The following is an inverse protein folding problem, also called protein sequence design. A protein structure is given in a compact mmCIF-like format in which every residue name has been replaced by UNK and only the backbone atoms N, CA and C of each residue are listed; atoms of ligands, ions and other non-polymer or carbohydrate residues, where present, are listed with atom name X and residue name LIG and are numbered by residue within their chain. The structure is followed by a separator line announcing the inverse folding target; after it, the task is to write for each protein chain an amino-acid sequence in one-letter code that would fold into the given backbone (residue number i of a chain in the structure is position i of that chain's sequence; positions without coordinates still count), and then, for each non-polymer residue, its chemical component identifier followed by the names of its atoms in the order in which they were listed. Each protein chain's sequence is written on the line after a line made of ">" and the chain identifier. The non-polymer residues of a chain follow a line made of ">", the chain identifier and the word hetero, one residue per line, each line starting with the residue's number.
data_IF_932744883507
#
_entry.id   IF_932744883507
#
_cell.length_a   1.000
_cell.length_b   1.000
_cell.length_c   1.000
_cell.angle_alpha   90.00
_cell.angle_beta   90.00
_cell.angle_gamma   90.00
#
_symmetry.space_group_name_H-M   'P 1'
#
loop_
_entity.id
_entity.type
_entity.pdbx_description
1 polymer ?
#
# COMPACT_ATOMS: atom_id res chain seq x y z
N UNK A 1 -34.91 -3.19 -2.86
CA UNK A 1 -34.43 -2.39 -3.87
C UNK A 1 -33.19 -2.99 -4.07
N UNK A 2 -32.41 -3.27 -5.15
CA UNK A 2 -31.27 -3.99 -5.94
C UNK A 2 -30.42 -3.30 -5.36
N UNK A 3 -29.18 -4.03 -4.44
CA UNK A 3 -28.41 -3.73 -3.59
C UNK A 3 -27.21 -2.93 -4.82
N UNK A 4 -27.26 -1.61 -4.60
CA UNK A 4 -26.05 -0.98 -5.13
C UNK A 4 -24.99 -1.38 -5.13
N UNK A 5 -24.29 -1.36 -6.42
CA UNK A 5 -22.69 -1.54 -6.86
C UNK A 5 -21.57 -0.17 -6.94
N UNK A 6 -21.27 -0.59 -5.47
CA UNK A 6 -20.19 0.43 -5.26
C UNK A 6 -19.05 0.00 -6.31
N UNK A 7 -18.38 1.33 -7.25
CA UNK A 7 -17.70 0.91 -8.01
C UNK A 7 -16.90 2.39 -8.41
N UNK A 8 -15.48 2.54 -9.51
CA UNK A 8 -14.98 3.80 -9.54
C UNK A 8 -15.88 5.24 -9.70
N UNK A 9 -17.07 5.17 -10.02
CA UNK A 9 -17.34 6.33 -9.68
C UNK A 9 -17.98 7.33 -8.59
N UNK A 10 -18.08 6.02 -7.32
CA UNK A 10 -18.47 6.21 -6.39
C UNK A 10 -16.92 6.26 -5.63
N UNK A 11 -16.13 5.48 -5.21
CA UNK A 11 -14.70 6.14 -5.36
C UNK A 11 -14.16 7.55 -5.54
N UNK A 12 -14.58 7.73 -6.87
CA UNK A 12 -13.81 8.95 -7.46
C UNK A 12 -14.48 10.17 -6.92
N UNK A 13 -15.45 10.08 -6.72
CA UNK A 13 -16.18 11.39 -6.32
C UNK A 13 -16.35 11.63 -4.62
N UNK A 14 -16.51 10.30 -3.88
CA UNK A 14 -16.26 10.26 -2.38
C UNK A 14 -14.96 10.23 -1.68
N UNK A 15 -13.69 9.80 -2.25
CA UNK A 15 -12.60 9.77 -2.27
C UNK A 15 -11.61 10.35 -3.03
N UNK A 16 -11.54 10.58 -4.13
CA UNK A 16 -10.45 11.29 -5.33
C UNK A 16 -10.20 12.23 -4.98
N UNK A 17 -11.24 13.19 -5.16
CA UNK A 17 -11.70 14.48 -5.69
C UNK A 17 -12.50 14.90 -4.52
N UNK A 18 -12.75 14.43 -3.60
CA UNK A 18 -12.78 15.20 -1.88
C UNK A 18 -12.09 15.52 -1.21
N UNK A 19 -10.53 15.11 -1.31
CA UNK A 19 -9.44 15.18 -1.14
C UNK A 19 -9.23 14.13 -0.25
N UNK A 20 -10.28 12.39 0.43
CA UNK A 20 -9.90 11.71 1.26
C UNK A 20 -8.24 11.02 0.32
N UNK A 21 -8.21 10.68 -0.45
CA UNK A 21 -7.09 9.73 -1.02
C UNK A 21 -5.92 10.21 -0.48
N UNK A 22 -5.23 9.20 -0.06
CA UNK A 22 -3.99 9.29 0.65
C UNK A 22 -3.17 9.25 -0.09
N UNK A 23 -2.64 8.72 -2.13
CA UNK A 23 -1.95 7.94 -2.06
C UNK A 23 -1.37 6.80 -2.61
N UNK A 24 -2.10 6.01 -2.09
CA UNK A 24 -1.59 4.66 -1.71
C UNK A 24 -1.17 3.28 -2.93
N UNK A 25 -2.35 3.93 -4.04
CA UNK A 25 -2.26 3.24 -5.25
C UNK A 25 -3.27 2.04 -5.29
N UNK A 26 -3.31 1.61 -4.03
CA UNK A 26 -4.53 0.37 -3.54
C UNK A 26 -5.42 0.13 -4.76
N UNK A 27 -6.85 1.16 -4.92
CA UNK A 27 -7.25 0.84 -5.97
C UNK A 27 -6.91 0.54 -7.55
N UNK A 28 -6.08 1.45 -7.88
CA UNK A 28 -5.08 0.89 -9.03
C UNK A 28 -4.51 -0.49 -9.20
N UNK A 29 -3.74 -0.72 -8.21
CA UNK A 29 -3.57 -2.59 -8.43
C UNK A 29 -4.16 -3.57 -7.86
N UNK A 30 -5.13 -3.34 -7.41
CA UNK A 30 -6.73 -4.63 -6.87
C UNK A 30 -7.27 -3.81 -8.42
N UNK A 31 -6.99 -3.22 -9.45
CA UNK A 31 -7.70 -2.95 -10.75
C UNK A 31 -7.72 -4.31 -11.58
N UNK A 32 -8.33 -5.70 -11.63
CA UNK A 32 -8.11 -6.79 -12.36
C UNK A 32 -8.26 -6.43 -14.00
N UNK A 33 -8.89 -4.92 -14.61
CA UNK A 33 -8.95 -4.50 -15.80
C UNK A 33 -8.02 -3.51 -16.37
N UNK A 34 -7.12 -3.23 -15.33
CA UNK A 34 -5.82 -2.17 -15.50
C UNK A 34 -6.13 -0.89 -16.50
N UNK A 35 -7.79 -0.20 -16.09
CA UNK A 35 -8.38 0.90 -16.30
C UNK A 35 -8.06 2.40 -15.58
N UNK A 36 -6.97 1.54 -14.49
CA UNK A 36 -7.56 2.67 -13.67
C UNK A 36 -5.21 3.31 -13.55
N UNK A 37 -4.79 4.52 -14.14
CA UNK A 37 -3.46 4.82 -13.99
C UNK A 37 -3.15 6.03 -12.64
N UNK A 38 -1.58 5.82 -12.00
CA UNK A 38 -1.56 6.32 -11.40
C UNK A 38 -0.69 7.63 -11.40
N UNK A 39 -0.56 8.88 -11.41
CA UNK A 39 -0.02 10.10 -11.37
C UNK A 39 0.70 10.17 -9.97
N UNK A 40 2.16 10.17 -10.04
CA UNK A 40 3.59 10.81 -9.33
C UNK A 40 3.78 11.60 -9.72
N UNK A 41 3.70 12.55 -10.35
CA UNK A 41 4.24 13.51 -10.79
C UNK A 41 3.71 14.85 -10.07
N UNK A 42 4.83 15.63 -10.08
CA UNK A 42 5.00 17.40 -9.62
C UNK A 42 3.94 17.02 -8.25
N UNK A 43 4.05 16.36 -7.17
CA UNK A 43 3.25 16.36 -6.14
C UNK A 43 1.43 16.27 -6.11
N UNK A 44 1.60 15.31 -6.92
CA UNK A 44 -0.28 14.80 -7.07
C UNK A 44 -0.39 13.91 -6.78
N UNK A 45 0.16 12.33 -6.82
CA UNK A 45 -0.23 11.23 -6.15
C UNK A 45 -1.22 11.05 -6.30
N UNK A 46 -2.11 10.68 -7.52
CA UNK A 46 -3.24 10.31 -7.02
C UNK A 46 -3.88 9.42 -8.60
N UNK A 47 -4.67 8.12 -8.11
CA UNK A 47 -5.49 7.50 -9.11
C UNK A 47 -6.38 8.20 -10.12
N UNK A 48 -6.09 8.01 -11.56
CA UNK A 48 -7.16 8.46 -12.45
C UNK A 48 -7.50 7.38 -13.30
N UNK A 49 -8.75 7.24 -14.16
CA UNK A 49 -9.45 6.59 -15.21
C UNK A 49 -8.44 6.85 -16.71
N UNK A 50 -8.25 5.48 -17.39
CA UNK A 50 -7.25 5.31 -18.27
C UNK A 50 -8.82 5.74 -19.42
N UNK A 51 -9.67 5.29 -19.73
CA UNK A 51 -10.56 5.32 -20.50
C UNK A 51 -11.10 6.53 -20.97
N UNK A 52 -11.44 6.84 -21.79
CA UNK A 52 -12.00 8.15 -22.00
C UNK A 52 -13.56 7.93 -21.89
N UNK A 53 -14.02 6.54 -22.31
CA UNK A 53 -15.55 6.57 -22.32
C UNK A 53 -16.09 6.38 -20.27
N UNK A 54 -17.01 7.55 -20.46
CA UNK A 54 -17.80 8.02 -19.08
C UNK A 54 -17.22 9.14 -18.44
N UNK A 55 -15.94 9.34 -19.40
CA UNK A 55 -15.13 10.28 -18.53
C UNK A 55 -14.01 10.04 -17.18
N UNK A 56 -13.61 11.04 -16.40
CA UNK A 56 -12.93 10.83 -15.45
C UNK A 56 -13.62 9.84 -13.85
N UNK A 57 -14.53 10.14 -13.56
CA UNK A 57 -15.12 9.22 -13.03
C UNK A 57 -16.48 8.10 -13.81
N UNK A 58 -16.42 7.60 -14.76
CA UNK A 58 -17.05 6.89 -15.64
C UNK A 58 -15.80 5.69 -14.93
N UNK A 59 -16.80 4.24 -15.48
CA UNK A 59 -16.16 2.96 -15.46
C UNK A 59 -16.72 1.87 -16.56
N UNK A 60 -16.91 1.36 -17.06
CA UNK A 60 -17.96 0.85 -17.63
C UNK A 60 -17.80 -0.63 -17.01
N UNK A 61 -17.03 -1.11 -16.37
CA UNK A 61 -16.63 -2.35 -15.68
C UNK A 61 -17.18 -2.24 -14.60
N UNK A 62 -17.52 -1.23 -13.98
CA UNK A 62 -18.41 -0.84 -12.49
C UNK A 62 -19.66 -1.30 -12.75
N UNK A 63 -20.10 -0.32 -14.11
CA UNK A 63 -21.63 -0.03 -14.75
C UNK A 63 -21.96 -2.11 -14.71
N UNK A 64 -21.15 -2.87 -15.18
CA UNK A 64 -21.49 -4.04 -14.94
C UNK A 64 -21.34 -5.04 -13.90
N UNK A 65 -20.65 -4.47 -13.00
CA UNK A 65 -21.01 -4.98 -11.21
C UNK A 65 -19.30 -5.02 -10.55
N UNK A 66 -18.58 -4.78 -11.27
CA UNK A 66 -16.75 -4.45 -10.72
C UNK A 66 -16.68 -3.71 -9.37
N UNK A 67 -15.88 -4.57 -8.27
CA UNK A 67 -15.99 -3.33 -6.81
C UNK A 67 -15.09 -3.57 -6.83
N UNK A 68 -13.65 -3.86 -7.23
CA UNK A 68 -12.39 -4.36 -6.67
C UNK A 68 -11.63 -2.69 -5.84
N UNK A 69 -12.13 -1.40 -6.63
CA UNK A 69 -11.16 -0.51 -6.55
C UNK A 69 -11.79 -0.04 -4.87
N UNK A 70 -13.03 0.10 -4.68
CA UNK A 70 -13.89 0.44 -3.88
C UNK A 70 -13.46 -0.13 -2.19
N UNK A 71 -13.45 -1.57 -2.74
CA UNK A 71 -13.38 -2.76 -1.81
C UNK A 71 -11.82 -2.60 -1.31
N UNK A 72 -10.66 -2.49 -2.16
CA UNK A 72 -9.42 -1.73 -2.12
C UNK A 72 -9.13 -0.83 -1.15
N UNK A 73 -9.81 0.08 -1.39
CA UNK A 73 -9.66 1.45 -0.44
C UNK A 73 -10.15 1.63 1.23
N UNK A 74 -8.82 1.74 1.55
CA UNK A 74 -9.14 1.92 3.36
C UNK A 74 -9.94 3.45 3.58
N UNK A 75 -10.28 3.72 2.82
CA UNK A 75 -10.80 5.36 2.88
C UNK A 75 -12.15 5.42 2.21
N UNK A 76 -12.86 3.87 1.95
CA UNK A 76 -14.44 4.19 1.38
C UNK A 76 -14.80 3.62 2.41
N UNK A 77 -15.91 4.77 2.57
CA UNK A 77 -17.39 4.35 3.89
C UNK A 77 -17.08 3.57 5.02
N UNK A 78 -17.29 2.02 5.22
CA UNK A 78 -17.10 1.42 6.11
C UNK A 78 -16.10 0.39 6.21
N UNK A 79 -15.22 0.86 5.56
CA UNK A 79 -13.97 0.15 5.37
C UNK A 79 -13.36 -0.51 6.93
N UNK A 80 -13.53 0.24 7.28
CA UNK A 80 -12.41 0.38 9.12
C UNK A 80 -12.93 -0.68 9.85
N UNK A 81 -14.62 -1.03 10.00
CA UNK A 81 -14.81 -1.79 10.84
C UNK A 81 -15.33 -3.39 10.47
N UNK A 82 -15.19 -2.72 8.43
CA UNK A 82 -15.20 -4.32 8.12
C UNK A 82 -14.08 -4.91 8.10
N UNK A 83 -12.74 -4.50 7.85
CA UNK A 83 -11.79 -4.73 7.58
C UNK A 83 -11.48 -5.74 9.40
N UNK A 84 -12.11 -4.70 10.49
CA UNK A 84 -11.91 -5.45 11.79
C UNK A 84 -12.47 -6.92 12.15
N UNK A 85 -13.62 -6.87 11.25
CA UNK A 85 -14.40 -8.30 11.51
C UNK A 85 -13.75 -9.50 10.44
N UNK A 86 -13.76 -8.77 9.56
CA UNK A 86 -12.85 -10.28 8.69
C UNK A 86 -11.60 -10.59 9.45
N UNK A 87 -10.62 -9.61 9.89
CA UNK A 87 -9.54 -9.86 10.52
C UNK A 87 -9.53 -10.85 12.06
N UNK A 88 -10.40 -10.32 12.88
CA UNK A 88 -10.98 -10.38 14.48
C UNK A 88 -11.84 -10.90 14.70
N UNK A 89 -13.33 -10.97 13.44
CA UNK A 89 -14.12 -11.56 13.86
C UNK A 89 -15.38 -10.40 14.76
N UNK A 90 -14.65 -9.37 15.27
CA UNK A 90 -15.55 -8.10 15.97
C UNK A 90 -15.01 -6.49 15.03
N UNK A 91 -15.47 -5.97 15.46
CA UNK A 91 -14.93 -4.07 15.40
C UNK A 91 -13.90 -4.21 16.68
N UNK A 92 -13.07 -3.50 16.90
CA UNK A 92 -12.30 -2.82 18.17
C UNK A 92 -13.24 -1.64 19.24
N UNK A 93 -12.86 -1.60 20.26
CA UNK A 93 -13.54 -1.32 21.11
C UNK A 93 -12.75 0.22 21.02
N UNK A 94 -13.71 0.99 21.87
CA UNK A 94 -13.61 2.63 22.26
C UNK A 94 -11.98 2.50 23.05
N UNK A 95 -11.62 1.50 23.77
CA UNK A 95 -10.30 1.52 23.91
C UNK A 95 -9.01 1.10 23.52
N UNK A 96 -9.12 0.19 22.23
CA UNK A 96 -8.76 0.02 21.51
C UNK A 96 -8.32 0.85 20.31
N UNK A 97 -7.41 2.16 20.91
CA UNK A 97 -7.03 3.56 19.93
C UNK A 97 -6.28 2.89 19.35
N UNK A 98 -5.06 2.02 19.12
CA UNK A 98 -3.81 1.62 18.28
C UNK A 98 -4.69 0.54 17.52
N UNK A 99 -5.57 0.30 17.51
CA UNK A 99 -6.42 -1.20 16.88
C UNK A 99 -5.74 -2.54 17.90
N UNK A 100 -6.61 -3.83 17.14
CA UNK A 100 -6.45 -4.74 18.42
C UNK A 100 -5.51 -5.48 17.67
N UNK A 101 -4.54 -5.60 19.40
CA UNK A 101 -3.28 -6.40 18.95
C UNK A 101 -3.10 -7.52 20.41
N UNK A 102 -2.43 -8.49 20.54
CA UNK A 102 -2.29 -9.39 21.20
C UNK A 102 -1.07 -8.75 21.87
N UNK A 103 0.06 -8.01 21.85
CA UNK A 103 1.15 -7.97 22.24
C UNK A 103 1.73 -6.57 22.22
N UNK A 104 1.91 -5.43 22.78
CA UNK A 104 2.73 -4.06 22.97
C UNK A 104 4.20 -4.35 23.24
N UNK A 105 5.35 -4.53 22.67
CA UNK A 105 6.50 -4.74 22.76
C UNK A 105 7.72 -3.27 22.37
N UNK A 106 8.61 -3.42 23.00
CA UNK A 106 9.48 -2.31 22.52
C UNK A 106 10.59 -3.55 22.19
N UNK A 107 11.23 -2.97 21.04
CA UNK A 107 11.96 -3.33 20.25
C UNK A 107 13.04 -3.19 19.32
N UNK A 108 14.56 -3.81 19.48
CA UNK A 108 15.44 -2.67 18.22
C UNK A 108 15.80 -4.22 17.83
N UNK A 109 16.69 -4.13 16.66
CA UNK A 109 17.55 -4.91 15.96
C UNK A 109 18.60 -4.90 16.58
N UNK A 110 19.49 -6.50 16.82
CA UNK A 110 20.91 -6.80 17.47
C UNK A 110 21.80 -6.56 16.65
N UNK A 111 21.80 -6.25 15.39
CA UNK A 111 22.17 -6.47 14.07
C UNK A 111 23.07 -4.62 13.96
N UNK A 112 24.10 -4.33 14.46
CA UNK A 112 24.46 -2.42 14.60
C UNK A 112 24.55 -2.11 13.10
N UNK A 113 24.36 -2.69 12.09
CA UNK A 113 24.43 -2.00 10.69
C UNK A 113 22.80 -1.78 10.42
N UNK A 114 22.54 -2.97 11.02
CA UNK A 114 20.77 -2.28 11.00
C UNK A 114 20.21 -1.52 11.62
N UNK A 115 20.81 -1.37 12.77
CA UNK A 115 20.27 -0.34 13.74
C UNK A 115 20.88 1.29 13.19
N UNK A 116 21.82 1.22 12.72
CA UNK A 116 22.61 2.36 12.17
C UNK A 116 21.70 2.78 10.72
N UNK A 117 21.51 2.13 10.24
CA UNK A 117 20.36 2.73 9.21
C UNK A 117 19.43 2.49 9.23
N UNK A 118 18.83 1.85 10.05
CA UNK A 118 17.31 2.00 10.17
C UNK A 118 17.18 4.12 10.74
N UNK A 119 15.84 3.92 10.53
CA UNK A 119 15.35 5.36 11.29
C UNK A 119 15.18 5.42 12.72
N UNK A 120 14.72 4.13 13.53
CA UNK A 120 14.30 3.60 14.65
C UNK A 120 15.51 2.66 15.21
N UNK A 121 14.41 1.76 15.34
CA UNK A 121 14.95 0.50 16.05
C UNK A 121 15.47 -0.30 14.82
N UNK A 122 15.72 0.01 13.75
CA UNK A 122 15.94 -0.95 12.57
C UNK A 122 14.61 -2.05 12.35
N UNK A 123 13.66 -2.11 13.17
CA UNK A 123 12.78 -3.44 13.30
C UNK A 123 12.14 -3.78 11.56
N UNK A 124 11.96 -3.07 11.42
CA UNK A 124 11.25 -3.05 9.93
C UNK A 124 12.10 -4.36 8.94
N UNK A 125 13.20 -3.60 8.75
CA UNK A 125 14.77 -3.97 7.92
C UNK A 125 15.04 -5.50 8.54
N UNK A 126 14.97 -5.76 10.13
CA UNK A 126 15.21 -6.54 10.91
C UNK A 126 14.55 -7.79 10.06
N UNK A 127 13.03 -7.73 10.54
CA UNK A 127 12.35 -8.42 10.30
C UNK A 127 12.07 -8.87 8.54
N UNK A 128 12.13 -8.39 8.01
CA UNK A 128 12.63 -8.81 6.07
C UNK A 128 13.35 -9.23 6.37
N UNK A 129 14.38 -8.75 6.62
CA UNK A 129 16.04 -10.00 6.35
C UNK A 129 16.00 -10.97 6.41
N UNK A 130 15.03 -11.49 7.91
CA UNK A 130 14.87 -12.70 8.53
C UNK A 130 14.08 -13.52 7.72
N UNK A 131 12.87 -12.78 7.48
CA UNK A 131 11.27 -13.60 6.36
C UNK A 131 12.47 -13.95 5.27
N UNK A 132 13.30 -13.07 4.68
CA UNK A 132 13.76 -13.76 3.33
C UNK A 132 14.60 -14.89 3.34
N UNK A 133 15.61 -15.01 4.57
CA UNK A 133 16.43 -15.91 4.88
C UNK A 133 16.09 -16.96 5.47
N UNK A 134 14.79 -17.24 5.61
CA UNK A 134 14.25 -18.32 5.79
C UNK A 134 13.13 -18.65 5.07
N UNK A 135 13.10 -18.04 4.08
CA UNK A 135 12.05 -18.29 2.53
C UNK A 135 10.78 -17.97 3.09
N UNK A 136 10.13 -16.97 4.44
CA UNK A 136 8.60 -16.87 4.17
C UNK A 136 8.52 -15.69 2.88
N UNK A 137 9.06 -15.03 2.00
CA UNK A 137 9.24 -14.15 1.08
C UNK A 137 9.96 -14.19 0.68
N UNK A 138 9.90 -13.67 -0.83
CA UNK A 138 10.99 -13.79 -2.41
C UNK A 138 11.27 -12.46 -2.23
N UNK A 139 10.61 -11.85 -2.12
CA UNK A 139 10.73 -9.98 -2.15
C UNK A 139 9.76 -9.33 -1.57
N UNK A 140 10.37 -7.94 -1.34
CA UNK A 140 9.71 -6.85 -0.35
C UNK A 140 8.98 -5.61 -1.26
N UNK A 141 7.99 -5.12 -1.25
CA UNK A 141 7.70 -3.95 -2.22
C UNK A 141 7.71 -2.91 -0.75
N UNK A 142 8.89 -1.85 -1.32
CA UNK A 142 9.85 -1.11 -0.80
C UNK A 142 9.64 0.00 -0.90
N UNK A 143 10.61 1.25 -0.36
CA UNK A 143 10.53 2.58 -0.86
C UNK A 143 11.85 2.53 -0.88
N UNK A 144 12.57 3.59 -2.45
CA UNK A 144 13.79 4.11 -2.26
C UNK A 144 13.87 5.84 -2.51
N UNK A 145 14.64 6.07 -2.88
CA UNK A 145 15.12 7.32 -2.94
C UNK A 145 15.40 7.48 -4.92
N UNK A 146 14.51 8.89 -5.66
CA UNK A 146 15.31 8.64 -7.04
C UNK A 146 16.56 8.93 -7.04
N UNK A 147 17.06 8.27 -8.12
CA UNK A 147 18.79 8.69 -8.19
C UNK A 147 19.72 8.67 -7.34
N UNK A 148 20.34 9.35 -6.80
CA UNK A 148 21.41 9.32 -5.92
C UNK A 148 21.13 9.84 -4.95
N UNK A 149 19.69 10.17 -4.39
CA UNK A 149 19.03 10.40 -3.43
C UNK A 149 18.94 11.74 -3.04
N UNK A 150 19.36 12.89 -3.79
CA UNK A 150 19.77 14.47 -4.28
C UNK A 150 18.32 15.05 -3.98
N UNK A 151 17.25 14.42 -4.42
CA UNK A 151 15.76 14.94 -4.64
C UNK A 151 15.14 14.76 -3.84
N UNK A 152 15.22 13.83 -3.14
CA UNK A 152 14.28 13.19 -2.05
C UNK A 152 12.59 12.70 -2.29
N UNK A 153 12.91 12.76 -3.41
CA UNK A 153 11.53 11.73 -4.20
C UNK A 153 11.67 10.39 -3.86
N UNK A 154 10.77 9.96 -3.38
CA UNK A 154 10.79 8.54 -2.70
C UNK A 154 9.71 8.26 -4.10
N UNK A 155 10.40 6.62 -4.48
CA UNK A 155 10.06 6.03 -5.23
C UNK A 155 9.88 4.28 -5.19
N UNK A 156 8.60 4.01 -5.45
CA UNK A 156 8.36 2.76 -5.11
C UNK A 156 9.71 1.32 -6.16
N UNK A 157 9.83 0.27 -5.27
CA UNK A 157 10.84 -0.65 -5.66
C UNK A 157 10.77 -2.19 -4.91
N UNK A 158 11.67 -2.95 -5.75
CA UNK A 158 11.33 -3.98 -5.18
C UNK A 158 12.78 -4.80 -4.31
N UNK A 159 12.83 -4.93 -3.16
CA UNK A 159 14.04 -5.46 -2.59
C UNK A 159 13.66 -7.24 -2.57
N UNK A 160 14.84 -7.77 -2.49
CA UNK A 160 15.05 -8.91 -2.58
C UNK A 160 16.40 -9.02 -2.34
N UNK A 161 16.97 -8.59 -1.71
CA UNK A 161 18.49 -8.65 -1.00
C UNK A 161 18.87 -7.94 -0.07
N UNK A 162 20.03 -8.56 0.58
CA UNK A 162 20.23 -7.73 2.39
C UNK A 162 20.74 -5.98 1.78
N UNK A 163 21.33 -5.99 0.76
CA UNK A 163 22.05 -4.32 0.09
C UNK A 163 20.62 -3.93 -0.14
N UNK A 164 19.71 -4.53 -0.89
CA UNK A 164 18.36 -4.18 -1.52
C UNK A 164 17.72 -3.47 -0.55
N UNK A 165 17.47 -4.26 0.86
CA UNK A 165 16.56 -3.61 2.03
C UNK A 165 17.31 -2.57 2.88
N UNK A 166 18.48 -3.03 2.92
CA UNK A 166 18.98 -2.01 3.71
C UNK A 166 19.32 -0.57 2.94
N UNK A 167 18.98 -0.41 1.86
CA UNK A 167 19.48 0.71 0.90
C UNK A 167 17.96 1.61 0.96
N UNK A 168 16.98 1.04 1.21
CA UNK A 168 15.17 1.29 1.18
C UNK A 168 15.16 1.43 3.28
N UNK A 169 15.80 1.52 4.03
CA UNK A 169 15.72 1.61 5.37
C UNK A 169 16.38 3.30 5.66
N UNK A 170 15.42 3.51 6.51
CA UNK A 170 15.26 4.87 7.11
C UNK A 170 13.81 5.75 6.25
N UNK A 171 13.11 6.97 7.26
CA UNK A 171 11.81 7.12 6.81
C UNK A 171 11.97 8.04 5.79
N UNK A 172 11.27 8.71 4.80
CA UNK A 172 11.04 9.58 3.90
C UNK A 172 9.72 9.93 3.57
N UNK A 173 9.76 11.62 4.20
CA UNK A 173 8.60 11.81 4.49
C UNK A 173 7.76 12.58 3.51
N UNK A 174 8.14 12.12 2.31
CA UNK A 174 7.22 12.04 0.65
C UNK A 174 6.89 10.89 -0.03
N UNK A 175 5.99 11.07 -0.13
CA UNK A 175 4.47 10.25 -1.06
C UNK A 175 5.24 8.77 -1.60
N UNK A 176 5.13 8.00 -1.44
CA UNK A 176 5.69 6.62 -2.26
C UNK A 176 4.98 5.78 -2.46
N UNK A 177 4.31 5.12 -3.28
CA UNK A 177 3.06 4.16 -3.66
C UNK A 177 3.58 2.53 -3.77
N UNK A 178 4.27 2.26 -2.86
CA UNK A 178 5.04 1.19 -3.03
C UNK A 178 4.00 -0.45 -3.17
N UNK A 179 2.65 -0.45 -3.08
CA UNK A 179 2.11 -1.38 -4.13
C UNK A 179 1.94 -1.25 -5.90
N UNK A 180 2.85 -0.57 -6.33
CA UNK A 180 2.90 -0.12 -7.31
C UNK A 180 4.24 -0.99 -8.04
N UNK A 181 5.13 -1.64 -6.91
CA UNK A 181 6.40 -2.17 -7.20
C UNK A 181 5.99 -3.64 -7.85
N UNK A 182 4.45 -4.28 -7.22
CA UNK A 182 3.88 -5.45 -7.11
C UNK A 182 4.81 -6.41 -8.61
N UNK A 183 3.89 -5.65 -9.78
CA UNK A 183 3.95 -6.26 -10.98
C UNK A 183 5.16 -6.26 -11.44
N UNK A 184 6.57 -5.28 -11.27
CA UNK A 184 7.85 -5.57 -11.35
C UNK A 184 7.85 -6.93 -10.11
N UNK A 185 7.99 -7.11 -8.99
CA UNK A 185 8.08 -7.87 -8.00
C UNK A 185 7.44 -9.48 -8.78
N UNK A 186 6.41 -9.61 -9.67
CA UNK A 186 5.81 -10.64 -9.94
C UNK A 186 6.20 -11.35 -10.59
N UNK A 187 7.03 -10.11 -11.75
CA UNK A 187 7.42 -10.83 -13.03
C UNK A 187 9.04 -10.65 -12.95
N UNK A 188 9.69 -10.47 -11.56
CA UNK A 188 11.11 -11.20 -11.62
C UNK A 188 10.95 -12.39 -10.88
N UNK A 189 9.39 -13.03 -10.63
CA UNK A 189 9.41 -14.46 -9.83
C UNK A 189 9.05 -14.54 -8.48
N UNK A 190 9.05 -13.41 -8.03
CA UNK A 190 8.66 -13.44 -6.82
C UNK A 190 7.10 -13.88 -6.53
N UNK A 191 7.03 -14.94 -5.77
CA UNK A 191 5.65 -15.35 -5.26
C UNK A 191 5.49 -15.23 -3.83
N UNK A 192 5.95 -14.79 -3.13
CA UNK A 192 6.09 -14.74 -1.57
C UNK A 192 6.27 -13.06 -1.14
N UNK A 193 5.16 -12.12 -1.39
CA UNK A 193 5.97 -10.68 -1.02
C UNK A 193 5.72 -10.38 0.09
N UNK A 194 6.49 -9.92 0.82
CA UNK A 194 6.50 -8.91 2.01
C UNK A 194 5.60 -7.20 1.36
N UNK A 195 5.23 -6.42 1.80
CA UNK A 195 4.74 -5.13 1.68
C UNK A 195 5.03 -4.16 3.10
N UNK A 196 5.54 -3.11 2.34
CA UNK A 196 6.68 -2.34 3.73
C UNK A 196 5.41 -1.00 2.91
N UNK A 197 4.71 -0.34 4.22
CA UNK A 197 4.20 0.86 3.80
C UNK A 197 3.59 1.55 5.08
N UNK A 198 2.80 2.58 4.74
CA UNK A 198 2.42 3.06 5.89
C UNK A 198 0.91 2.79 5.72
N UNK A 199 0.13 3.20 7.05
CA UNK A 199 -1.36 2.50 6.85
C UNK A 199 -2.14 2.46 5.84
N UNK A 200 -2.45 3.27 5.11
CA UNK A 200 -3.08 3.11 3.87
C UNK A 200 -2.81 1.89 3.30
N UNK A 201 -1.26 1.66 3.04
CA UNK A 201 -0.90 0.87 1.83
C UNK A 201 -1.05 -0.74 2.63
N UNK A 202 -0.84 -0.29 3.94
CA UNK A 202 -0.70 -2.07 4.92
C UNK A 202 -2.11 -2.45 4.57
N UNK A 203 -3.10 -1.48 4.59
CA UNK A 203 -4.41 -1.72 4.79
C UNK A 203 -5.46 -2.09 3.61
N UNK A 204 -4.64 -2.12 2.18
CA UNK A 204 -4.68 -3.10 0.68
C UNK A 204 -4.93 -4.14 1.30
N UNK A 205 -6.28 -4.80 1.27
CA UNK A 205 -6.78 -6.02 0.92
C UNK A 205 -5.99 -6.97 -0.09
#
# INVERSE_FOLDING_TARGET
>A
MPREVLHWAHLHSEVVTSGLCTGCAGCVVACPHDVLGYDDGEGVYKPFHLEEEGGPGGCGHGDRGCTSCTRACPRFRAWEPEIDTHLFGRSRTVEEVDGVSKDIILARATDPEIQTKGQDGGLVSAILLWAMDHGYVDAALVSYLEGDGTSWKAIPGVARTREEVLAAAGSRYTYSANTMAYAEAVAGGAEKLALVGMSCQSSVP
#
